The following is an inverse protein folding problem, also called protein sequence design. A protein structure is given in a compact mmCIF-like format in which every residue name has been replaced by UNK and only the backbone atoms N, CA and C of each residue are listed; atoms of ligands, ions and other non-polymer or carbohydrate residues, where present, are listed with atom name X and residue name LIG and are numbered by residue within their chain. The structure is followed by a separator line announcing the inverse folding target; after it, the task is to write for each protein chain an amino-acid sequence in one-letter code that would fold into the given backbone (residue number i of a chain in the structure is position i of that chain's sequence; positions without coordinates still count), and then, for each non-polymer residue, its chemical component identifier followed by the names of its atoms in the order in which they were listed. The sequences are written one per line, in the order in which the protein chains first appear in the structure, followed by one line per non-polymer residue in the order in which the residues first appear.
data_IF_505823656864
#
_entry.id   IF_505823656864
#
_cell.length_a   1.000
_cell.length_b   1.000
_cell.length_c   1.000
_cell.angle_alpha   90.00
_cell.angle_beta   90.00
_cell.angle_gamma   90.00
#
_symmetry.space_group_name_H-M   'P 1'
#
loop_
_entity.id
_entity.type
_entity.pdbx_description
1 polymer ?
#
# COMPACT_ATOMS: atom_id res chain seq x y z
N UNK A 1 8.70 -14.38 22.43
CA UNK A 1 8.19 -14.82 21.18
C UNK A 1 7.49 -13.20 21.27
N UNK A 2 7.02 -12.49 20.30
CA UNK A 2 6.20 -11.88 20.22
C UNK A 2 4.91 -12.88 19.40
N UNK A 3 3.90 -12.87 19.73
CA UNK A 3 2.42 -13.99 19.15
C UNK A 3 1.80 -13.02 18.19
N UNK A 4 1.47 -13.81 16.83
CA UNK A 4 0.56 -12.79 15.99
C UNK A 4 -0.76 -13.06 16.38
N UNK A 5 -1.75 -12.13 16.09
CA UNK A 5 -2.93 -12.05 16.02
C UNK A 5 -3.45 -13.19 15.62
N UNK A 6 -4.85 -13.55 16.20
CA UNK A 6 -6.12 -14.47 16.06
C UNK A 6 -6.78 -13.84 14.46
N UNK A 7 -6.50 -12.41 14.13
CA UNK A 7 -7.23 -12.20 12.76
C UNK A 7 -6.26 -12.18 11.72
N UNK A 8 -6.90 -12.14 10.60
CA UNK A 8 -6.17 -12.48 9.07
C UNK A 8 -6.99 -11.24 8.72
N UNK A 9 -6.15 -10.13 7.86
CA UNK A 9 -7.16 -9.34 6.99
C UNK A 9 -6.20 -9.62 5.61
N UNK A 10 -7.37 -10.01 4.63
CA UNK A 10 -6.64 -10.29 3.13
C UNK A 10 -6.83 -9.15 2.16
N UNK A 11 -6.02 -9.09 1.22
CA UNK A 11 -6.03 -8.02 0.17
C UNK A 11 -7.42 -8.51 -0.83
N UNK A 12 -8.23 -8.14 -0.86
CA UNK A 12 -9.59 -9.05 -1.30
C UNK A 12 -9.28 -8.51 -2.57
N UNK A 13 -8.78 -7.26 -3.13
CA UNK A 13 -8.53 -6.60 -4.39
C UNK A 13 -7.71 -7.30 -5.40
N UNK A 14 -6.56 -7.98 -4.89
CA UNK A 14 -6.23 -9.19 -5.48
C UNK A 14 -6.51 -10.43 -5.63
N UNK A 15 -7.51 -11.09 -4.66
CA UNK A 15 -8.16 -11.98 -4.76
C UNK A 15 -9.21 -11.67 -5.99
N UNK A 16 -10.08 -11.09 -5.86
CA UNK A 16 -11.10 -10.77 -7.01
C UNK A 16 -10.65 -10.75 -8.22
N UNK A 17 -9.00 -9.88 -8.60
CA UNK A 17 -8.85 -9.33 -9.61
C UNK A 17 -7.93 -11.07 -10.61
N UNK A 18 -7.65 -11.73 -9.26
CA UNK A 18 -6.92 -13.10 -9.59
C UNK A 18 -8.21 -13.73 -9.80
N UNK A 19 -9.36 -14.21 -9.22
CA UNK A 19 -10.52 -14.87 -9.60
C UNK A 19 -11.38 -14.53 -10.43
N UNK A 20 -11.67 -13.46 -11.51
CA UNK A 20 -12.41 -12.71 -12.40
C UNK A 20 -11.49 -12.80 -13.67
N UNK A 21 -9.64 -12.71 -13.47
CA UNK A 21 -9.22 -12.80 -15.01
C UNK A 21 -8.95 -14.41 -15.39
N UNK A 22 -9.57 -15.35 -14.19
CA UNK A 22 -9.14 -16.79 -14.72
C UNK A 22 -10.74 -17.21 -15.40
N UNK A 23 -11.96 -16.76 -14.47
CA UNK A 23 -13.28 -16.28 -15.38
C UNK A 23 -13.51 -15.93 -16.54
N UNK A 24 -12.93 -15.03 -16.90
CA UNK A 24 -12.65 -14.00 -18.20
C UNK A 24 -11.93 -15.46 -19.07
N UNK A 25 -11.57 -16.31 -19.04
CA UNK A 25 -10.90 -17.56 -19.64
C UNK A 25 -11.50 -18.66 -19.42
N UNK A 26 -11.79 -19.10 -18.15
CA UNK A 26 -12.50 -20.43 -17.82
C UNK A 26 -14.21 -20.47 -18.02
N UNK A 27 -14.69 -19.45 -17.85
CA UNK A 27 -16.09 -19.30 -17.70
C UNK A 27 -16.36 -19.02 -15.72
N UNK A 28 -17.58 -18.61 -15.85
CA UNK A 28 -18.30 -17.82 -14.51
C UNK A 28 -18.83 -19.11 -13.62
N UNK A 29 -19.40 -19.62 -14.44
CA UNK A 29 -20.05 -21.26 -13.43
C UNK A 29 -19.35 -21.43 -11.99
N UNK A 30 -18.09 -21.45 -12.25
CA UNK A 30 -17.24 -21.89 -11.20
C UNK A 30 -16.61 -20.66 -10.30
N UNK A 31 -17.01 -19.26 -10.56
CA UNK A 31 -16.61 -18.63 -9.91
C UNK A 31 -16.39 -18.32 -8.36
N UNK A 32 -17.22 -18.61 -7.87
CA UNK A 32 -17.81 -18.78 -6.43
C UNK A 32 -17.07 -19.50 -5.70
N UNK A 33 -17.40 -20.99 -6.42
CA UNK A 33 -16.00 -21.54 -5.40
C UNK A 33 -15.04 -21.51 -5.81
N UNK A 34 -13.96 -20.68 -6.28
CA UNK A 34 -12.83 -20.51 -6.78
C UNK A 34 -12.18 -19.29 -6.00
N UNK A 35 -13.50 -18.25 -5.87
CA UNK A 35 -13.02 -17.10 -4.81
C UNK A 35 -13.29 -17.76 -3.33
N UNK A 36 -14.28 -18.55 -2.44
CA UNK A 36 -14.03 -19.74 -1.43
C UNK A 36 -12.99 -20.13 -0.87
N UNK A 37 -12.21 -21.19 -2.63
CA UNK A 37 -10.94 -21.74 -1.98
C UNK A 37 -9.95 -20.75 -2.18
N UNK A 38 -9.78 -19.57 -2.90
CA UNK A 38 -8.81 -18.70 -3.20
C UNK A 38 -8.81 -18.04 -1.54
N UNK A 39 -9.57 -17.42 -0.67
CA UNK A 39 -9.72 -16.70 0.79
C UNK A 39 -9.76 -18.02 1.24
N UNK A 40 -9.85 -19.19 1.31
CA UNK A 40 -9.41 -20.45 2.39
C UNK A 40 -7.96 -20.96 2.21
N UNK A 41 -7.44 -20.64 1.04
CA UNK A 41 -5.65 -20.64 0.67
C UNK A 41 -5.02 -19.39 1.10
N UNK A 42 -5.57 -18.18 0.98
CA UNK A 42 -5.11 -17.03 1.73
C UNK A 42 -5.30 -16.73 3.47
N UNK A 43 -6.56 -17.97 4.41
CA UNK A 43 -5.86 -17.90 5.62
C UNK A 43 -4.74 -18.83 6.14
N UNK A 44 -3.92 -17.62 6.94
CA UNK A 44 -3.24 -18.60 7.03
C UNK A 44 -3.04 -19.57 8.55
N UNK A 45 -4.00 -19.77 8.94
CA UNK A 45 -4.62 -20.45 10.08
C UNK A 45 -6.16 -20.82 10.16
N UNK A 46 -6.95 -22.04 10.15
CA UNK A 46 -7.83 -21.91 9.88
C UNK A 46 -8.75 -21.71 11.67
N UNK A 47 -8.10 -21.36 12.13
CA UNK A 47 -8.54 -20.49 14.02
C UNK A 47 -8.62 -19.30 13.61
N UNK A 48 -8.09 -18.38 12.92
CA UNK A 48 -8.25 -17.12 12.31
C UNK A 48 -9.62 -16.87 11.92
N UNK A 49 -9.79 -15.38 12.45
CA UNK A 49 -10.81 -14.36 12.38
C UNK A 49 -10.63 -13.98 10.27
N UNK A 50 -11.26 -13.58 9.71
CA UNK A 50 -10.63 -13.34 8.29
C UNK A 50 -12.01 -12.04 8.21
N UNK A 51 -10.77 -11.00 7.65
CA UNK A 51 -11.67 -10.10 7.20
C UNK A 51 -10.74 -9.56 5.92
N UNK A 52 -11.72 -9.37 4.98
CA UNK A 52 -11.50 -8.69 3.59
C UNK A 52 -11.62 -7.79 3.25
N UNK A 53 -10.39 -6.89 2.86
CA UNK A 53 -10.01 -5.62 2.73
C UNK A 53 -10.24 -5.20 1.70
N UNK A 54 -10.87 -4.32 1.09
CA UNK A 54 -11.16 -3.76 -0.53
C UNK A 54 -11.36 -2.21 -0.58
N UNK A 55 -10.48 -1.82 -1.91
CA UNK A 55 -10.62 -0.31 -2.17
C UNK A 55 -11.58 0.67 -2.18
N UNK A 56 -11.59 1.54 -2.11
CA UNK A 56 -13.10 2.26 -2.63
C UNK A 56 -12.72 2.69 -3.69
N UNK A 57 -13.47 3.50 -4.25
CA UNK A 57 -13.51 4.19 -5.93
C UNK A 57 -12.06 4.62 -5.93
N UNK A 58 -11.46 4.44 -7.16
CA UNK A 58 -9.92 5.18 -7.44
C UNK A 58 -9.92 6.27 -7.64
N UNK A 59 -10.72 6.72 -7.76
CA UNK A 59 -11.16 8.42 -8.68
C UNK A 59 -11.25 8.98 -7.30
N UNK A 60 -11.87 8.68 -5.95
CA UNK A 60 -11.53 9.43 -4.62
C UNK A 60 -10.30 8.90 -3.59
N UNK A 61 -9.47 8.85 -4.29
CA UNK A 61 -8.58 8.26 -3.59
C UNK A 61 -7.78 9.54 -2.75
N UNK A 62 -7.19 9.61 -1.57
CA UNK A 62 -6.70 10.49 -0.61
C UNK A 62 -5.31 10.90 -1.44
N UNK A 63 -4.88 10.23 -2.01
CA UNK A 63 -3.53 10.23 -2.64
C UNK A 63 -3.35 11.63 -4.11
N UNK A 64 -4.50 11.60 -4.84
CA UNK A 64 -4.52 12.33 -5.60
C UNK A 64 -5.09 13.82 -5.35
N UNK A 65 -4.94 14.02 -3.91
CA UNK A 65 -5.25 15.40 -3.38
C UNK A 65 -3.57 16.20 -3.30
N UNK A 66 -2.62 15.09 -3.17
CA UNK A 66 -1.41 15.35 -3.57
C UNK A 66 -0.45 15.13 -5.00
N UNK A 67 -0.94 14.43 -5.66
CA UNK A 67 -0.37 13.83 -7.10
C UNK A 67 -1.44 13.85 -8.11
N UNK A 68 -2.37 14.22 -8.55
CA UNK A 68 -3.60 14.16 -9.55
C UNK A 68 -3.72 13.25 -10.24
N UNK A 69 -2.17 12.87 -10.46
CA UNK A 69 -1.71 11.93 -11.31
C UNK A 69 -1.70 10.27 -10.71
N UNK A 70 -1.93 10.27 -9.63
CA UNK A 70 -1.74 8.93 -8.71
C UNK A 70 -2.63 8.06 -9.90
N UNK A 71 -2.10 6.83 -10.21
CA UNK A 71 -2.68 5.83 -10.78
C UNK A 71 -2.98 6.01 -12.06
N UNK A 72 -3.58 7.44 -12.59
CA UNK A 72 -4.03 7.72 -13.55
C UNK A 72 -3.30 6.68 -15.43
N UNK A 73 -2.23 5.91 -14.71
CA UNK A 73 -1.93 5.46 -16.12
C UNK A 73 -3.01 3.77 -16.26
N UNK A 74 -3.23 3.88 -15.39
CA UNK A 74 -4.23 2.67 -14.91
C UNK A 74 -5.54 2.96 -15.74
N UNK A 75 -5.84 4.41 -15.72
CA UNK A 75 -7.79 4.59 -16.45
C UNK A 75 -7.80 3.93 -17.64
N UNK A 76 -6.76 3.96 -18.52
CA UNK A 76 -6.98 3.11 -19.70
C UNK A 76 -6.67 1.81 -19.80
N UNK A 77 -6.63 1.14 -18.89
CA UNK A 77 -6.25 -0.93 -18.37
C UNK A 77 -7.46 -0.43 -18.24
N UNK A 78 -7.91 -1.76 -19.03
CA UNK A 78 -9.45 -2.81 -19.07
C UNK A 78 -9.06 -3.54 -17.58
N UNK A 79 -10.24 -3.57 -17.13
CA UNK A 79 -10.06 -4.78 -15.96
C UNK A 79 -10.49 -5.91 -16.22
N UNK A 80 -10.62 -7.11 -15.79
CA UNK A 80 -11.65 -8.04 -16.11
C UNK A 80 -12.84 -8.18 -16.56
N UNK A 81 -13.56 -8.74 -17.42
CA UNK A 81 -14.58 -8.61 -17.81
C UNK A 81 -16.01 -8.66 -16.79
N UNK A 82 -15.35 -10.14 -15.69
CA UNK A 82 -15.83 -10.60 -14.21
C UNK A 82 -15.65 -10.03 -13.37
N UNK A 83 -14.81 -8.78 -13.40
CA UNK A 83 -14.13 -7.85 -11.81
C UNK A 83 -15.85 -8.27 -11.11
N UNK A 84 -16.52 -7.15 -11.50
CA UNK A 84 -17.66 -6.69 -10.70
C UNK A 84 -18.64 -7.89 -10.39
N UNK A 85 -18.60 -8.91 -11.14
CA UNK A 85 -19.08 -9.76 -10.64
C UNK A 85 -18.84 -10.77 -9.58
N UNK A 86 -17.11 -10.79 -9.66
CA UNK A 86 -16.65 -11.46 -8.48
C UNK A 86 -15.93 -10.68 -7.53
N UNK A 87 -16.58 -8.86 -7.31
CA UNK A 87 -16.40 -8.71 -6.07
C UNK A 87 -17.69 -8.47 -5.36
N UNK A 88 -19.01 -8.49 -5.92
CA UNK A 88 -20.72 -8.51 -5.46
C UNK A 88 -20.35 -10.25 -4.74
N UNK A 89 -20.20 -11.31 -5.12
CA UNK A 89 -19.90 -12.73 -5.05
C UNK A 89 -19.28 -12.75 -4.25
N UNK A 90 -18.12 -12.11 -3.81
CA UNK A 90 -16.84 -12.02 -2.48
C UNK A 90 -18.18 -11.28 -1.26
N UNK A 91 -18.27 -10.32 -1.68
CA UNK A 91 -19.38 -9.50 -0.66
C UNK A 91 -20.04 -10.26 0.30
N UNK A 92 -20.85 -11.01 -0.48
CA UNK A 92 -22.00 -11.47 -0.48
C UNK A 92 -21.74 -12.73 1.13
N UNK A 93 -20.75 -13.27 1.33
CA UNK A 93 -19.91 -14.79 1.75
C UNK A 93 -18.67 -14.27 2.34
N UNK A 94 -18.20 -13.38 2.55
CA UNK A 94 -16.80 -12.57 3.58
C UNK A 94 -17.90 -11.45 4.70
N UNK A 95 -16.55 -11.08 5.36
CA UNK A 95 -16.27 -10.17 6.25
C UNK A 95 -15.70 -8.61 5.45
N UNK A 96 -16.39 -7.89 4.33
CA UNK A 96 -15.65 -6.84 3.93
C UNK A 96 -15.46 -5.60 4.54
N UNK A 97 -14.16 -4.74 4.60
CA UNK A 97 -13.71 -3.75 5.22
C UNK A 97 -13.52 -2.87 3.90
N UNK A 98 -14.55 -1.53 3.84
CA UNK A 98 -14.21 -0.78 2.63
C UNK A 98 -14.60 0.41 3.28
N UNK A 99 -13.26 1.34 3.36
CA UNK A 99 -13.57 2.74 3.68
C UNK A 99 -13.38 3.86 2.62
N UNK A 100 -13.84 5.09 2.73
CA UNK A 100 -13.82 6.16 2.31
C UNK A 100 -12.31 6.73 1.68
N UNK A 101 -12.30 6.45 0.59
CA UNK A 101 -10.81 7.09 -0.17
C UNK A 101 -9.82 6.43 0.11
N UNK A 102 -9.84 5.36 0.89
CA UNK A 102 -8.72 4.48 0.75
C UNK A 102 -8.38 3.05 -0.20
N UNK A 103 -7.48 2.21 -0.51
CA UNK A 103 -6.99 1.35 -0.50
C UNK A 103 -7.38 0.21 0.26
N UNK A 104 -7.54 -0.90 -0.34
CA UNK A 104 -7.19 -2.26 0.61
C UNK A 104 -5.58 -2.21 1.13
N UNK A 105 -4.61 -2.01 0.24
CA UNK A 105 -3.30 -1.72 0.79
C UNK A 105 -3.40 -1.01 2.39
N UNK A 106 -4.02 0.12 2.64
CA UNK A 106 -4.14 0.99 3.52
C UNK A 106 -4.81 0.04 4.57
N UNK A 107 -6.04 -0.11 4.48
CA UNK A 107 -6.83 -0.52 5.43
C UNK A 107 -5.76 -2.42 6.09
N UNK A 108 -5.05 -3.05 5.44
CA UNK A 108 -3.90 -3.74 5.51
C UNK A 108 -2.80 -3.24 6.75
N UNK A 109 -2.69 -1.97 6.14
CA UNK A 109 -1.56 -1.44 6.97
C UNK A 109 -1.66 -0.78 8.40
N UNK A 110 -2.58 -0.11 8.10
CA UNK A 110 -3.23 -0.47 9.54
C UNK A 110 -3.59 -0.83 10.36
N UNK A 111 -4.42 -2.17 9.97
CA UNK A 111 -4.76 -3.29 10.52
C UNK A 111 -3.24 -4.31 11.13
N UNK A 112 -2.59 -4.20 10.48
CA UNK A 112 -0.76 -4.76 10.51
C UNK A 112 -0.36 -4.09 11.78
N UNK A 113 0.15 -2.58 11.66
CA UNK A 113 1.07 -2.06 12.58
C UNK A 113 0.27 -1.41 13.89
N UNK A 114 -0.96 -1.40 13.72
CA UNK A 114 -1.67 -1.46 15.23
C UNK A 114 -1.73 -3.18 16.24
N UNK A 115 -1.39 -3.89 15.19
CA UNK A 115 -1.23 -5.18 15.92
C UNK A 115 -2.83 -6.31 16.00
N UNK A 116 -3.54 -5.54 15.23
CA UNK A 116 -5.26 -6.16 15.13
C UNK A 116 -4.94 -7.63 14.09
N UNK A 117 -4.51 -7.60 13.23
CA UNK A 117 -4.13 -8.31 12.29
C UNK A 117 -2.56 -8.66 11.65
N UNK A 118 -2.83 -9.64 11.22
CA UNK A 118 -1.96 -10.58 10.01
C UNK A 118 -2.06 -9.66 8.48
N UNK A 119 -1.59 -8.89 7.97
CA UNK A 119 -1.59 -8.88 6.86
C UNK A 119 -1.70 -9.42 6.05
N UNK A 120 -2.64 -10.09 4.99
CA UNK A 120 -2.54 -11.27 3.77
C UNK A 120 -2.34 -10.30 2.39
N UNK A 121 -1.25 -10.24 2.04
CA UNK A 121 -1.04 -9.66 0.39
C UNK A 121 0.43 -10.63 -0.08
N UNK A 122 0.28 -10.58 -1.77
CA UNK A 122 1.39 -10.66 -2.07
C UNK A 122 1.85 -9.45 -2.74
N UNK A 123 1.43 -8.10 -2.25
CA UNK A 123 2.38 -7.01 -2.73
C UNK A 123 2.99 -6.84 -1.93
N UNK A 124 4.36 -6.46 -2.25
CA UNK A 124 5.63 -6.17 -1.82
C UNK A 124 5.67 -4.61 -1.04
N UNK A 125 4.65 -3.92 -1.60
CA UNK A 125 4.87 -2.51 -0.99
C UNK A 125 4.55 -2.49 0.98
N UNK A 126 3.48 -3.47 1.38
CA UNK A 126 3.27 -3.79 2.72
C UNK A 126 4.66 -4.01 3.47
N UNK A 127 6.06 -4.45 2.59
CA UNK A 127 6.83 -4.24 3.02
C UNK A 127 7.11 -2.63 4.50
N UNK A 128 6.81 -1.73 3.85
CA UNK A 128 6.49 -0.13 4.01
C UNK A 128 6.02 0.12 5.25
N UNK A 129 5.20 -1.07 5.97
CA UNK A 129 4.34 -0.97 7.38
C UNK A 129 5.05 -2.39 8.11
N UNK A 130 5.09 -1.68 9.49
CA UNK A 130 5.67 -2.55 10.82
C UNK A 130 4.33 -3.57 10.83
N UNK A 131 4.49 -5.15 11.56
CA UNK A 131 3.82 -5.71 11.72
C UNK A 131 3.75 -7.03 11.51
N UNK A 132 2.72 -7.75 11.64
CA UNK A 132 2.83 -9.04 11.05
C UNK A 132 2.20 -9.03 9.54
N UNK A 133 2.95 -9.74 9.02
CA UNK A 133 2.80 -9.99 7.65
C UNK A 133 3.06 -11.69 6.81
N UNK A 134 2.10 -12.18 6.09
CA UNK A 134 1.82 -13.13 5.42
C UNK A 134 1.90 -12.96 4.05
N UNK A 135 2.57 -13.11 2.88
CA UNK A 135 2.42 -13.96 1.27
C UNK A 135 1.97 -14.95 1.17
N UNK A 136 1.14 -15.32 0.72
CA UNK A 136 0.38 -16.66 0.59
C UNK A 136 1.21 -17.36 -0.53
N UNK A 137 2.30 -16.93 -1.31
CA UNK A 137 2.35 -17.62 -2.56
C UNK A 137 4.12 -17.49 -2.12
N UNK A 138 4.96 -17.37 -0.75
CA UNK A 138 5.83 -16.97 -1.16
C UNK A 138 6.32 -17.36 0.35
N UNK A 139 5.53 -17.36 1.61
CA UNK A 139 5.81 -17.37 2.94
C UNK A 139 5.62 -18.78 3.44
N UNK A 140 6.75 -19.25 4.22
CA UNK A 140 5.76 -20.45 4.71
C UNK A 140 5.16 -20.60 6.11
N UNK A 141 5.62 -19.64 6.95
CA UNK A 141 5.03 -18.78 7.97
C UNK A 141 5.08 -17.37 8.19
N UNK A 142 3.67 -16.56 9.32
CA UNK A 142 3.56 -15.54 9.18
C UNK A 142 5.17 -15.06 9.40
N UNK A 143 5.45 -13.53 9.33
CA UNK A 143 6.79 -13.27 9.77
C UNK A 143 6.27 -12.04 10.46
N UNK A 144 7.16 -11.07 11.48
CA UNK A 144 6.90 -9.86 11.60
C UNK A 144 8.07 -8.84 11.15
N UNK A 145 7.42 -7.95 10.64
CA UNK A 145 8.14 -6.13 9.82
C UNK A 145 8.54 -5.38 11.01
N UNK A 146 9.39 -5.21 11.83
CA UNK A 146 10.12 -4.02 12.78
C UNK A 146 10.13 -2.61 11.63
N UNK A 147 10.20 -2.12 13.12
CA UNK A 147 9.87 -0.56 12.41
C UNK A 147 11.12 -0.27 11.42
N UNK A 148 11.87 -0.68 11.82
CA UNK A 148 13.12 -0.22 11.13
C UNK A 148 13.57 -0.69 9.62
N UNK A 149 12.92 -1.68 9.83
CA UNK A 149 12.92 -2.85 8.34
C UNK A 149 11.89 -2.03 7.38
N UNK A 150 10.91 -1.76 8.16
CA UNK A 150 9.44 -0.58 7.55
C UNK A 150 10.18 0.49 6.89
N UNK A 151 10.44 0.94 8.08
CA UNK A 151 10.69 2.84 7.38
C UNK A 151 12.33 2.44 6.56
N UNK A 152 12.78 1.51 6.62
CA UNK A 152 14.21 1.85 5.48
C UNK A 152 13.21 1.45 4.16
N UNK A 153 12.61 0.47 4.00
CA UNK A 153 11.95 0.25 2.93
C UNK A 153 10.97 1.08 2.26
N UNK A 154 10.24 1.85 3.05
CA UNK A 154 9.83 3.11 2.50
C UNK A 154 10.67 4.62 2.48
N UNK A 155 11.72 4.69 2.58
CA UNK A 155 12.66 5.48 2.31
C UNK A 155 13.15 5.22 1.28
N UNK A 156 13.58 4.04 1.17
CA UNK A 156 14.16 2.73 -0.48
C UNK A 156 12.78 3.74 -1.68
N UNK A 157 11.56 2.99 -1.54
CA UNK A 157 10.54 3.31 -2.12
C UNK A 157 10.17 4.89 -2.81
N UNK A 158 10.07 6.21 -1.65
CA UNK A 158 10.33 7.15 -1.49
C UNK A 158 11.28 7.78 -2.62
N UNK A 159 12.48 7.52 -2.73
CA UNK A 159 13.68 8.09 -3.25
C UNK A 159 13.53 7.01 -4.75
N UNK A 160 13.28 5.75 -4.85
CA UNK A 160 12.84 5.34 -6.10
C UNK A 160 11.56 5.82 -7.03
N UNK A 161 10.75 6.00 -6.04
CA UNK A 161 9.43 6.53 -6.65
C UNK A 161 8.47 4.78 -7.29
N UNK A 162 7.31 4.85 -7.44
CA UNK A 162 6.44 3.88 -8.70
C UNK A 162 5.98 4.56 -9.29
N UNK A 163 6.79 3.25 -10.35
CA UNK A 163 6.69 3.71 -12.19
C UNK A 163 4.81 2.94 -12.13
N UNK A 164 4.56 2.11 -11.70
CA UNK A 164 3.02 1.44 -12.05
C UNK A 164 2.12 2.26 -11.69
N UNK A 165 2.36 2.94 -10.47
CA UNK A 165 1.44 3.87 -9.97
C UNK A 165 1.53 5.74 -9.92
N UNK A 166 2.57 5.52 -11.10
CA UNK A 166 2.63 7.08 -11.38
C UNK A 166 3.09 7.90 -10.62
N UNK A 167 3.79 7.30 -10.11
CA UNK A 167 5.12 8.04 -8.68
C UNK A 167 6.05 8.35 -8.98
N UNK A 168 6.37 9.93 -9.30
CA UNK A 168 8.24 9.67 -10.02
C UNK A 168 9.48 9.97 -8.46
N UNK A 169 9.89 8.76 -8.79
CA UNK A 169 10.84 9.38 -7.56
C UNK A 169 11.98 10.09 -7.60
N UNK A 170 13.29 10.39 -7.36
CA UNK A 170 14.92 10.81 -7.41
C UNK A 170 15.37 10.46 -8.74
N UNK A 171 15.71 11.08 -9.69
CA UNK A 171 16.43 10.92 -10.72
C UNK A 171 17.66 9.90 -10.97
N UNK A 172 16.88 8.38 -11.77
CA UNK A 172 18.27 7.60 -12.22
C UNK A 172 18.69 7.34 -10.62
N UNK A 173 18.11 7.25 -9.83
CA UNK A 173 17.87 6.34 -7.99
C UNK A 173 17.21 5.11 -8.54
N UNK A 174 17.52 4.06 -8.33
CA UNK A 174 16.79 3.14 -8.24
C UNK A 174 17.31 2.07 -7.03
N UNK A 175 16.45 0.92 -6.71
CA UNK A 175 16.48 0.59 -5.10
C UNK A 175 18.20 0.27 -4.90
N UNK A 176 19.09 -0.15 -5.61
CA UNK A 176 20.51 -0.09 -5.19
C UNK A 176 21.08 1.14 -4.75
N UNK A 177 20.95 1.91 -5.62
CA UNK A 177 21.51 3.28 -5.18
C UNK A 177 20.86 4.06 -4.21
N UNK A 178 19.75 4.06 -3.90
CA UNK A 178 18.77 4.58 -2.62
C UNK A 178 18.97 3.44 -1.24
N UNK A 179 19.56 2.05 -1.67
CA UNK A 179 20.42 1.91 -0.38
C UNK A 179 21.57 1.83 0.10
N UNK A 180 22.06 2.12 -0.70
CA UNK A 180 23.86 2.49 -0.76
C UNK A 180 23.72 4.20 -0.24
N UNK A 181 22.71 4.99 -0.74
CA UNK A 181 22.63 6.43 0.33
C UNK A 181 22.33 6.22 1.62
N UNK A 182 21.24 5.56 1.75
CA UNK A 182 20.92 5.30 3.28
C UNK A 182 21.87 4.91 3.82
N UNK A 183 22.62 3.79 3.54
CA UNK A 183 23.87 2.98 4.48
C UNK A 183 25.11 4.01 4.53
N UNK A 184 25.13 4.93 3.60
CA UNK A 184 25.70 6.27 3.78
C UNK A 184 25.63 7.43 4.96
N UNK A 185 24.50 7.38 5.47
CA UNK A 185 24.17 8.71 6.63
C UNK A 185 23.47 7.78 7.81
N UNK A 186 23.46 8.88 8.72
CA UNK A 186 22.61 8.05 10.03
C UNK A 186 20.90 7.67 10.08
N UNK A 187 20.54 6.82 10.50
CA UNK A 187 19.40 6.67 9.95
C UNK A 187 18.31 7.59 11.03
N UNK A 188 19.06 8.40 11.42
CA UNK A 188 17.90 9.81 12.02
C UNK A 188 17.49 10.81 11.11
N UNK A 189 18.97 11.10 10.48
CA UNK A 189 18.53 12.23 8.82
C UNK A 189 18.49 11.42 7.58
N UNK A 190 17.76 10.40 7.56
CA UNK A 190 17.60 9.62 6.19
C UNK A 190 16.12 10.83 5.48
N UNK A 191 15.02 10.78 6.45
CA UNK A 191 14.01 12.23 5.78
C UNK A 191 14.28 13.29 5.39
N UNK A 192 15.64 14.01 6.03
CA UNK A 192 15.79 15.39 5.72
C UNK A 192 16.84 14.82 4.56
N UNK A 193 17.33 13.99 4.43
CA UNK A 193 18.91 13.83 3.72
C UNK A 193 18.02 13.80 2.23
N UNK A 194 16.72 12.56 2.30
CA UNK A 194 15.90 12.53 1.24
C UNK A 194 14.89 13.58 0.36
N UNK A 195 14.53 14.81 1.28
CA UNK A 195 14.10 16.13 0.85
C UNK A 195 14.94 16.80 0.20
N UNK A 196 16.38 17.18 0.94
CA UNK A 196 16.98 17.92 0.33
C UNK A 196 17.67 16.99 -1.45
N UNK A 197 17.69 16.38 -1.32
CA UNK A 197 17.61 15.93 -2.62
C UNK A 197 16.64 15.98 -3.65
N UNK A 198 15.61 16.02 -3.06
CA UNK A 198 14.39 16.38 -3.72
C UNK A 198 14.77 18.00 -4.38
N UNK A 199 14.62 19.04 -3.36
CA UNK A 199 15.11 20.21 -3.34
C UNK A 199 16.34 20.28 -4.09
N UNK A 200 17.41 19.65 -4.45
CA UNK A 200 18.36 19.57 -5.14
C UNK A 200 18.44 19.46 -6.86
N UNK A 201 17.53 18.72 -6.99
CA UNK A 201 17.01 18.09 -8.11
C UNK A 201 16.38 18.65 -8.96
N UNK A 202 15.39 19.58 -7.95
CA UNK A 202 14.53 20.76 -8.89
C UNK A 202 13.37 19.99 -9.96
N UNK A 203 12.85 18.80 -9.61
CA UNK A 203 12.19 18.17 -10.75
C UNK A 203 10.76 18.87 -11.35
N UNK A 204 11.39 18.38 -12.39
CA UNK A 204 10.24 19.05 -14.05
C UNK A 204 8.73 18.66 -13.08
N UNK A 205 8.33 17.50 -13.01
CA UNK A 205 7.17 17.18 -12.12
C UNK A 205 6.73 17.82 -10.82
N UNK A 206 7.73 19.04 -10.11
CA UNK A 206 6.84 19.76 -9.12
C UNK A 206 6.44 20.78 -10.00
N UNK A 207 6.49 21.42 -10.74
CA UNK A 207 5.78 22.13 -11.73
C UNK A 207 4.41 21.68 -12.42
N UNK A 208 4.63 20.74 -12.80
CA UNK A 208 3.06 20.07 -12.74
C UNK A 208 1.79 20.26 -12.02
N UNK A 209 2.47 19.89 -10.55
CA UNK A 209 1.59 20.55 -9.01
C UNK A 209 1.63 22.05 -8.63
N UNK A 210 2.53 22.71 -9.16
CA UNK A 210 2.63 24.16 -9.24
C UNK A 210 3.20 24.29 -7.58
N UNK A 211 4.48 23.37 -7.57
CA UNK A 211 5.23 23.71 -5.98
C UNK A 211 6.49 23.45 -6.13
N UNK A 212 7.46 23.51 -5.04
CA UNK A 212 8.48 23.76 -4.67
C UNK A 212 9.01 22.25 -4.74
N UNK A 213 10.35 21.72 -4.22
CA UNK A 213 11.12 20.60 -4.45
C UNK A 213 10.66 19.92 -2.93
N UNK A 214 10.66 20.87 -1.93
CA UNK A 214 10.42 20.26 -0.40
C UNK A 214 9.12 20.19 -0.49
N UNK A 215 7.82 20.90 -1.03
CA UNK A 215 6.35 20.60 -1.32
C UNK A 215 6.58 19.28 -1.87
N UNK A 216 7.03 18.89 -3.45
CA UNK A 216 6.58 17.92 -3.86
C UNK A 216 7.04 16.34 -3.29
N UNK A 217 8.65 16.86 -2.48
CA UNK A 217 9.15 15.78 -1.70
C UNK A 217 7.75 14.95 -0.93
N UNK A 218 7.45 15.95 0.17
CA UNK A 218 6.47 15.49 0.43
C UNK A 218 5.30 14.57 0.17
N UNK A 219 4.67 15.25 -1.33
CA UNK A 219 3.51 15.08 -1.78
C UNK A 219 3.93 13.36 -1.73
N UNK A 220 5.14 13.60 -2.79
CA UNK A 220 5.59 11.87 -3.15
C UNK A 220 5.97 10.56 -1.81
N UNK A 221 6.39 11.24 -0.83
CA UNK A 221 6.27 10.64 0.48
C UNK A 221 4.59 10.22 1.07
N UNK A 222 3.73 10.91 0.71
CA UNK A 222 2.10 11.50 1.51
C UNK A 222 1.76 9.92 0.35
N UNK A 223 1.86 9.77 -1.11
CA UNK A 223 1.57 9.08 -2.11
C UNK A 223 2.23 7.66 -1.67
N UNK A 224 3.52 7.42 -1.51
CA UNK A 224 3.54 6.38 -0.91
C UNK A 224 3.51 5.24 -0.28
N UNK A 225 3.44 6.27 0.79
CA UNK A 225 3.11 5.71 2.31
C UNK A 225 1.82 4.67 2.48
N UNK A 226 1.69 3.91 2.43
CA UNK A 226 0.91 2.82 3.19
C UNK A 226 0.06 3.29 4.47
N UNK A 227 -0.98 3.64 4.98
CA UNK A 227 -1.29 4.21 6.35
C UNK A 227 -1.01 3.12 7.32
N UNK A 228 -0.66 3.54 8.18
CA UNK A 228 -0.39 3.00 9.02
C UNK A 228 -1.59 3.35 10.78
N UNK A 229 -1.59 2.96 11.61
CA UNK A 229 -2.81 3.10 12.93
C UNK A 229 -2.34 4.07 13.51
N UNK A 230 -3.61 5.00 13.42
CA UNK A 230 -3.68 6.70 13.86
C UNK A 230 -3.45 7.49 12.57
N UNK A 231 -2.73 7.07 11.10
CA UNK A 231 -2.71 8.51 10.23
C UNK A 231 -4.50 8.21 9.25
N UNK A 232 -5.29 7.44 9.96
CA UNK A 232 -6.52 7.85 9.59
C UNK A 232 -7.56 7.64 10.88
N UNK A 233 -8.86 8.27 11.12
CA UNK A 233 -9.67 8.07 12.41
C UNK A 233 -11.00 7.52 11.23
N UNK A 234 -11.05 6.11 11.82
CA UNK A 234 -12.43 5.78 11.11
C UNK A 234 -13.78 6.17 11.77
N UNK A 235 -13.72 6.75 12.81
CA UNK A 235 -14.73 7.34 13.51
C UNK A 235 -15.22 8.81 12.58
N UNK A 236 -14.46 9.54 12.39
CA UNK A 236 -14.63 10.92 12.29
C UNK A 236 -13.85 11.16 10.31
N UNK A 237 -13.56 9.87 9.95
CA UNK A 237 -13.18 10.07 8.40
C UNK A 237 -12.36 10.86 8.08
N UNK A 238 -11.09 11.42 9.19
CA UNK A 238 -10.02 12.41 9.04
C UNK A 238 -8.15 11.69 8.72
N UNK A 239 -7.60 12.49 7.94
CA UNK A 239 -6.50 11.98 7.79
C UNK A 239 -5.62 12.51 8.94
N UNK A 240 -4.62 11.69 9.46
CA UNK A 240 -3.88 12.12 10.38
C UNK A 240 -2.18 11.93 9.71
N UNK A 241 -2.02 12.10 8.41
CA UNK A 241 -0.84 11.98 7.69
C UNK A 241 0.27 11.75 8.69
N UNK A 242 1.56 10.67 8.59
CA UNK A 242 2.79 10.83 8.89
C UNK A 242 3.66 12.57 8.76
N UNK A 243 3.87 13.10 9.65
CA UNK A 243 4.34 13.96 10.02
C UNK A 243 5.67 14.58 9.64
N UNK A 244 5.78 15.35 7.96
CA UNK A 244 7.48 15.30 8.18
C UNK A 244 7.65 17.34 8.24
N UNK A 245 6.95 17.52 9.08
CA UNK A 245 7.15 19.15 9.31
C UNK A 245 8.68 19.09 10.18
N UNK A 246 9.07 18.50 10.84
CA UNK A 246 10.22 17.86 11.77
C UNK A 246 11.42 18.60 11.03
N UNK A 247 11.23 17.63 9.64
CA UNK A 247 12.50 17.54 8.99
C UNK A 247 12.37 18.66 7.76
N UNK A 248 11.43 19.41 7.87
CA UNK A 248 10.95 20.38 6.48
C UNK A 248 12.41 21.89 6.82
N UNK A 249 13.05 22.52 6.27
CA UNK A 249 13.33 24.09 6.63
C UNK A 249 12.87 24.84 6.36
N UNK A 250 12.82 25.46 7.85
CA UNK A 250 12.34 26.54 7.69
C UNK A 250 12.65 27.66 7.11
N UNK A 251 12.31 27.83 5.70
CA UNK A 251 12.95 28.67 5.15
C UNK A 251 12.82 30.54 5.46
#
# INVERSE_FOLDING_TARGET
MKTHPQRAMLDGDIIIYRAAFWADIEGIDSLEDRLKADIKKWTPSKDMEVVVAFSDNRENNFRRDFWPKYKANRDDVARPECFSIAKEITLDFCTPIIEDRLEADDLLGMAASSGEAVAVTVDKDLKGVPGWHWNPDKDKEIRYVDEEEAHRFFCIQWMTGDRVDGLPGLWRIGPKKAEKFLDSIEKEDWESAIIERYIEEDRPESKEIDTDGQSFAVAMARCIRILHNGEYDLGDKTFNLFDLDPFLKVG
#
